data_IF_195610827355
#
_entry.id   IF_195610827355
#
_cell.length_a   1.000
_cell.length_b   1.000
_cell.length_c   1.000
_cell.angle_alpha   90.00
_cell.angle_beta   90.00
_cell.angle_gamma   90.00
#
_symmetry.space_group_name_H-M   'P 1'
#
loop_
_entity.id
_entity.type
_entity.pdbx_description
1 polymer ?
#
# COMPACT_ATOMS: atom_id res chain seq x y z
N UNK A 1 -3.35 23.24 17.79
CA UNK A 1 -4.58 21.49 17.37
C UNK A 1 -5.34 21.46 19.33
N UNK A 2 -5.81 20.10 19.31
CA UNK A 2 -6.51 19.78 20.27
C UNK A 2 -5.70 19.43 21.56
N UNK A 3 -5.20 19.91 22.77
CA UNK A 3 -4.66 19.25 23.64
C UNK A 3 -5.45 18.58 24.59
N UNK A 4 -5.52 17.14 25.15
CA UNK A 4 -6.10 16.64 24.92
C UNK A 4 -5.17 16.13 26.43
N UNK A 5 -5.93 15.29 27.89
CA UNK A 5 -5.19 14.84 28.73
C UNK A 5 -5.39 13.31 28.22
N UNK A 6 -4.53 12.25 27.64
CA UNK A 6 -4.37 10.89 27.48
C UNK A 6 -5.45 10.30 28.80
N UNK A 7 -6.20 9.77 28.52
CA UNK A 7 -6.83 8.69 28.99
C UNK A 7 -7.53 7.62 27.93
N UNK A 8 -8.41 6.63 28.70
CA UNK A 8 -8.75 5.30 28.44
C UNK A 8 -10.18 5.80 27.41
N UNK A 9 -10.82 7.06 27.92
CA UNK A 9 -12.18 7.85 27.00
C UNK A 9 -12.12 8.40 26.01
N UNK A 10 -10.90 9.24 26.09
CA UNK A 10 -9.96 9.93 25.02
C UNK A 10 -9.53 9.16 23.88
N UNK A 11 -8.54 7.75 24.18
CA UNK A 11 -8.37 7.00 23.42
C UNK A 11 -9.22 6.83 23.00
N UNK A 12 -10.44 5.91 23.20
CA UNK A 12 -11.28 5.56 22.75
C UNK A 12 -12.03 6.21 21.61
N UNK A 13 -12.92 7.38 22.35
CA UNK A 13 -13.05 8.35 21.64
C UNK A 13 -12.25 8.71 20.04
N UNK A 14 -11.04 8.97 20.04
CA UNK A 14 -10.35 9.04 19.20
C UNK A 14 -9.92 7.99 18.19
N UNK A 15 -10.07 6.77 18.35
CA UNK A 15 -10.45 5.48 17.90
C UNK A 15 -11.17 5.44 17.23
N UNK A 16 -12.97 5.87 17.65
CA UNK A 16 -14.27 5.54 17.49
C UNK A 16 -13.96 6.93 15.80
N UNK A 17 -13.42 8.31 16.21
CA UNK A 17 -13.42 9.15 14.85
C UNK A 17 -12.57 8.82 13.75
N UNK A 18 -11.37 7.97 14.29
CA UNK A 18 -10.44 7.67 13.14
C UNK A 18 -11.21 6.32 12.32
N UNK A 19 -11.99 5.93 13.09
CA UNK A 19 -12.60 4.75 11.99
C UNK A 19 -13.52 5.15 11.36
N UNK A 20 -14.44 6.07 11.57
CA UNK A 20 -14.97 6.74 10.76
C UNK A 20 -14.64 7.37 9.33
N UNK A 21 -13.40 7.50 8.77
CA UNK A 21 -12.69 7.40 7.43
C UNK A 21 -12.57 6.84 6.68
N UNK A 22 -12.61 5.03 7.26
CA UNK A 22 -12.66 3.51 7.20
C UNK A 22 -14.08 4.11 5.95
N UNK A 23 -13.00 3.33 4.46
CA UNK A 23 -13.21 2.79 3.48
C UNK A 23 -14.80 2.10 3.52
N UNK A 24 -14.89 0.91 4.71
CA UNK A 24 -15.98 0.78 4.90
C UNK A 24 -17.63 1.48 5.50
N UNK A 25 -16.96 2.67 5.69
CA UNK A 25 -18.51 3.27 6.07
C UNK A 25 -19.04 4.29 5.07
N UNK A 26 -18.91 3.97 4.05
CA UNK A 26 -19.16 4.76 2.53
C UNK A 26 -19.88 4.14 1.53
N UNK A 27 -21.09 3.66 1.85
CA UNK A 27 -21.99 2.64 1.46
C UNK A 27 -22.82 3.32 -0.15
N UNK A 28 -23.37 4.59 0.37
CA UNK A 28 -23.49 5.26 -0.92
C UNK A 28 -22.81 5.37 -2.24
N UNK A 29 -20.99 4.71 -2.05
CA UNK A 29 -20.33 5.39 -3.30
C UNK A 29 -20.63 3.37 -3.90
N UNK A 30 -20.51 2.66 -2.75
CA UNK A 30 -20.42 1.30 -2.98
C UNK A 30 -21.18 0.73 -4.05
N UNK A 31 -22.58 1.26 -4.04
CA UNK A 31 -23.96 0.97 -5.36
C UNK A 31 -22.81 1.48 -6.56
N UNK A 32 -22.60 3.08 -6.53
CA UNK A 32 -22.43 3.79 -8.07
C UNK A 32 -20.87 2.79 -8.14
N UNK A 33 -19.67 2.67 -7.05
CA UNK A 33 -18.58 1.34 -7.90
C UNK A 33 -18.95 0.08 -7.97
N UNK A 34 -20.34 -0.85 -7.25
CA UNK A 34 -20.39 -1.91 -8.44
C UNK A 34 -21.26 -1.95 -9.65
N UNK A 35 -21.76 -0.74 -9.97
CA UNK A 35 -22.65 -0.62 -11.50
C UNK A 35 -21.07 -0.30 -12.13
N UNK A 36 -19.99 0.56 -11.88
CA UNK A 36 -19.36 0.66 -12.44
C UNK A 36 -18.62 -0.47 -13.54
N UNK A 37 -18.21 -0.84 -12.17
CA UNK A 37 -17.70 -2.84 -12.39
C UNK A 37 -18.50 -3.44 -13.12
N UNK A 38 -19.95 -3.74 -13.40
CA UNK A 38 -20.88 -4.40 -13.98
C UNK A 38 -20.54 -4.03 -15.25
N UNK A 39 -21.05 -2.68 -15.52
CA UNK A 39 -20.84 -2.25 -16.83
C UNK A 39 -19.53 -2.59 -17.40
N UNK A 40 -18.39 -2.45 -16.56
CA UNK A 40 -17.10 -2.65 -17.39
C UNK A 40 -17.31 -4.32 -17.71
N UNK A 41 -17.46 -4.80 -16.98
CA UNK A 41 -17.15 -6.29 -17.29
C UNK A 41 -18.44 -6.87 -18.12
N UNK A 42 -19.17 -6.03 -18.69
CA UNK A 42 -20.13 -6.67 -19.56
C UNK A 42 -20.17 -5.64 -21.39
N UNK A 43 -19.73 -4.56 -21.16
CA UNK A 43 -19.45 -3.40 -22.30
C UNK A 43 -18.12 -3.48 -22.56
N UNK A 44 -17.20 -3.88 -21.69
CA UNK A 44 -15.77 -3.91 -22.03
C UNK A 44 -14.74 -2.07 -22.17
N UNK A 45 -14.39 -2.18 -23.00
CA UNK A 45 -13.75 -0.71 -23.75
C UNK A 45 -14.66 0.27 -23.81
N UNK A 46 -16.15 -0.20 -24.31
CA UNK A 46 -16.59 1.06 -24.62
C UNK A 46 -17.29 1.55 -23.11
N UNK A 47 -17.15 0.97 -21.81
CA UNK A 47 -17.65 1.51 -20.65
C UNK A 47 -16.30 1.93 -20.30
N UNK A 48 -15.58 1.46 -20.52
CA UNK A 48 -14.09 2.53 -20.05
C UNK A 48 -13.84 4.05 -20.96
N UNK A 49 -13.86 3.98 -22.18
CA UNK A 49 -13.82 5.43 -23.10
C UNK A 49 -15.51 6.09 -22.15
N UNK A 50 -16.96 5.52 -22.22
CA UNK A 50 -17.53 6.37 -21.60
C UNK A 50 -17.72 7.14 -20.38
N UNK A 51 -16.88 6.26 -19.13
CA UNK A 51 -16.66 6.70 -18.03
C UNK A 51 -15.74 7.67 -17.74
N UNK A 52 -14.39 7.05 -18.72
CA UNK A 52 -13.37 8.29 -19.08
C UNK A 52 -13.84 9.43 -19.81
N UNK A 53 -14.37 9.73 -20.52
CA UNK A 53 -14.93 11.10 -20.97
C UNK A 53 -16.14 11.54 -19.99
N UNK A 54 -16.78 10.47 -19.75
CA UNK A 54 -17.70 11.13 -17.99
C UNK A 54 -17.28 12.02 -16.98
N UNK A 55 -16.08 11.39 -16.36
CA UNK A 55 -15.39 11.89 -15.52
C UNK A 55 -13.91 12.19 -15.49
N UNK A 56 -13.34 12.43 -16.45
CA UNK A 56 -12.13 12.59 -16.67
C UNK A 56 -12.20 13.94 -17.75
N UNK A 57 -13.59 13.89 -18.49
CA UNK A 57 -13.97 14.96 -19.58
C UNK A 57 -12.62 14.69 -20.91
N UNK A 58 -11.95 13.47 -21.26
CA UNK A 58 -11.12 13.02 -22.23
C UNK A 58 -11.74 12.31 -23.01
N UNK A 59 -11.61 12.38 -24.80
CA UNK A 59 -11.80 11.27 -25.37
C UNK A 59 -11.12 10.69 -25.59
N UNK A 60 -11.27 8.90 -25.44
CA UNK A 60 -10.08 8.27 -25.11
C UNK A 60 -11.04 6.74 -26.46
N UNK A 61 -9.95 6.26 -26.92
CA UNK A 61 -10.82 5.31 -27.86
C UNK A 61 -9.71 4.06 -27.93
N UNK A 62 -9.60 2.91 -28.82
CA UNK A 62 -8.78 1.87 -28.79
C UNK A 62 -7.46 2.41 -29.50
N UNK A 63 -7.53 3.37 -30.10
CA UNK A 63 -6.30 3.75 -31.49
C UNK A 63 -5.43 5.04 -29.96
N UNK A 64 -5.58 5.28 -29.11
CA UNK A 64 -5.51 6.33 -28.51
C UNK A 64 -4.92 5.90 -26.44
N UNK A 65 -5.76 5.09 -26.50
CA UNK A 65 -5.88 4.89 -25.00
C UNK A 65 -4.61 4.23 -24.23
N UNK A 66 -3.98 3.82 -25.32
CA UNK A 66 -1.83 3.08 -24.51
C UNK A 66 -1.15 4.48 -24.87
N UNK A 67 -0.82 4.89 -24.20
CA UNK A 67 0.63 5.97 -24.13
C UNK A 67 1.42 5.10 -25.45
N UNK A 68 2.18 5.93 -26.04
CA UNK A 68 2.92 5.86 -27.03
C UNK A 68 4.48 5.86 -26.75
N UNK A 69 5.55 5.16 -27.36
CA UNK A 69 7.12 6.02 -27.35
C UNK A 69 6.82 6.96 -27.73
N UNK A 70 6.49 7.64 -28.86
CA UNK A 70 5.93 9.29 -29.11
C UNK A 70 5.99 10.21 -27.72
N UNK A 71 4.72 9.81 -26.73
CA UNK A 71 4.38 10.51 -26.19
C UNK A 71 5.44 10.13 -24.57
N UNK A 72 5.73 9.07 -24.72
CA UNK A 72 7.15 9.18 -23.81
C UNK A 72 8.04 9.68 -23.96
N UNK A 73 8.66 10.02 -25.36
CA UNK A 73 9.69 11.09 -26.13
C UNK A 73 9.38 12.43 -25.72
N UNK A 74 8.59 12.67 -25.86
CA UNK A 74 8.00 14.48 -25.63
C UNK A 74 8.10 14.25 -24.37
N UNK A 75 7.97 13.63 -23.36
CA UNK A 75 7.27 13.40 -21.46
C UNK A 75 9.28 13.97 -21.47
N UNK A 76 10.48 13.23 -21.49
CA UNK A 76 11.34 13.68 -21.47
C UNK A 76 11.93 15.07 -21.89
N UNK A 77 11.72 15.64 -23.04
CA UNK A 77 11.60 16.96 -23.17
C UNK A 77 11.20 17.36 -22.45
N UNK A 78 10.17 17.67 -21.39
CA UNK A 78 9.24 18.18 -21.00
C UNK A 78 10.10 17.80 -19.22
N UNK A 79 10.50 17.53 -19.14
CA UNK A 79 10.40 16.79 -17.56
C UNK A 79 11.69 17.73 -17.31
N UNK A 80 12.05 18.53 -16.14
CA UNK A 80 13.38 19.49 -15.65
C UNK A 80 14.82 18.23 -15.41
N UNK A 81 15.82 18.00 -15.75
CA UNK A 81 16.85 17.23 -15.99
C UNK A 81 17.01 16.87 -14.25
N UNK A 82 17.32 18.24 -13.66
CA UNK A 82 17.75 17.74 -12.24
C UNK A 82 16.31 17.23 -11.64
N UNK A 83 15.14 16.97 -12.20
CA UNK A 83 14.21 16.04 -11.84
C UNK A 83 14.19 14.59 -11.74
N UNK A 84 14.95 14.56 -13.09
CA UNK A 84 15.31 13.42 -13.99
C UNK A 84 16.16 12.81 -13.03
N UNK A 85 17.20 13.27 -12.45
CA UNK A 85 18.56 12.69 -11.67
C UNK A 85 17.74 12.18 -10.70
N UNK A 86 16.47 13.20 -9.69
CA UNK A 86 16.70 12.80 -8.23
C UNK A 86 15.80 11.58 -8.87
N UNK A 87 14.77 11.52 -9.80
CA UNK A 87 13.86 10.24 -9.60
C UNK A 87 14.76 8.81 -9.98
N UNK A 88 16.28 9.43 -10.62
CA UNK A 88 17.21 8.01 -11.00
C UNK A 88 17.69 7.83 -9.35
N UNK A 89 17.85 8.68 -8.75
CA UNK A 89 18.65 8.39 -7.44
C UNK A 89 17.59 7.61 -6.54
N UNK A 90 16.37 8.24 -6.41
CA UNK A 90 15.56 7.91 -5.89
C UNK A 90 15.26 5.90 -6.13
N UNK A 91 14.80 5.96 -7.42
CA UNK A 91 14.85 4.62 -7.71
C UNK A 91 15.99 3.45 -7.35
N UNK A 92 17.14 4.19 -7.53
CA UNK A 92 17.96 3.14 -6.85
C UNK A 92 18.27 3.25 -5.03
N UNK A 93 17.44 3.74 -4.48
CA UNK A 93 17.10 3.51 -3.23
C UNK A 93 16.02 2.79 -2.80
N UNK A 94 15.34 2.63 -3.59
CA UNK A 94 13.99 2.02 -3.68
C UNK A 94 14.13 0.26 -3.88
N UNK A 95 15.29 0.10 -5.23
CA UNK A 95 15.87 -1.06 -5.60
C UNK A 95 16.77 -1.98 -4.68
N UNK A 96 17.05 -1.30 -3.90
CA UNK A 96 18.63 -1.22 -3.18
C UNK A 96 17.92 -1.99 -2.06
N UNK A 97 16.51 -1.21 -1.12
CA UNK A 97 16.07 -1.64 0.13
C UNK A 97 15.05 -3.07 -0.25
N UNK A 98 14.11 -2.71 -1.58
CA UNK A 98 13.73 -4.07 -1.90
C UNK A 98 14.21 -5.54 -2.11
N UNK A 99 15.53 -4.85 -2.87
CA UNK A 99 16.19 -6.17 -3.53
C UNK A 99 16.89 -7.05 -1.76
N UNK A 100 16.52 -6.59 -0.98
CA UNK A 100 16.69 -7.46 0.33
C UNK A 100 16.09 -8.50 1.09
N UNK A 101 14.54 -8.11 0.25
CA UNK A 101 13.28 -8.74 0.71
C UNK A 101 12.99 -9.52 -0.60
N UNK A 102 14.04 -10.21 -1.19
CA UNK A 102 14.23 -11.06 -2.06
C UNK A 102 14.08 -12.72 -1.38
N UNK A 103 12.99 -13.49 -1.71
CA UNK A 103 12.95 -14.82 -1.28
C UNK A 103 12.98 -15.32 -2.17
N UNK A 104 13.38 -17.14 -1.82
CA UNK A 104 14.31 -17.80 -2.90
C UNK A 104 13.23 -18.95 -2.32
N UNK A 105 13.36 -20.08 -3.11
CA UNK A 105 12.53 -21.93 -3.06
C UNK A 105 13.74 -22.03 -2.44
N UNK A 106 13.02 -22.97 -1.73
CA UNK A 106 13.97 -24.12 -0.87
C UNK A 106 13.53 -25.41 -1.12
N UNK A 107 14.42 -26.49 -0.69
CA UNK A 107 13.97 -27.78 -0.23
C UNK A 107 14.89 -28.27 0.76
N UNK A 108 14.43 -29.19 1.22
CA UNK A 108 15.02 -30.12 2.55
C UNK A 108 14.61 -31.22 2.16
N UNK A 109 15.87 -32.36 2.41
CA UNK A 109 15.72 -33.68 1.94
C UNK A 109 16.55 -34.32 3.42
N UNK A 110 16.14 -35.61 3.89
CA UNK A 110 16.97 -36.58 4.60
C UNK A 110 16.84 -38.16 3.62
N UNK A 111 17.72 -38.76 4.69
CA UNK A 111 18.04 -39.83 3.94
C UNK A 111 16.85 -40.92 4.05
N UNK A 112 15.49 -40.77 4.47
CA UNK A 112 14.42 -41.39 4.24
C UNK A 112 13.39 -41.22 3.02
N UNK A 113 14.39 -40.78 1.89
CA UNK A 113 13.55 -40.46 0.75
C UNK A 113 12.36 -39.45 0.69
N UNK A 114 12.40 -38.60 1.88
CA UNK A 114 11.16 -37.73 1.57
C UNK A 114 11.94 -36.14 1.90
N UNK A 115 11.21 -35.09 0.03
CA UNK A 115 11.93 -33.93 0.04
C UNK A 115 10.69 -32.95 0.33
N UNK A 116 10.74 -31.79 1.16
CA UNK A 116 9.79 -31.00 1.40
C UNK A 116 10.67 -29.97 0.73
N UNK A 117 9.55 -28.70 0.45
CA UNK A 117 10.12 -28.14 0.40
C UNK A 117 8.66 -26.12 -0.18
N UNK A 118 9.53 -25.36 -0.74
CA UNK A 118 8.54 -24.16 -0.76
C UNK A 118 9.19 -23.75 -2.59
N UNK A 119 8.89 -23.67 -3.00
CA UNK A 119 8.59 -22.95 -4.81
C UNK A 119 8.35 -21.51 -4.56
N UNK A 120 8.70 -20.76 -4.91
CA UNK A 120 8.60 -19.17 -4.96
C UNK A 120 8.68 -18.79 -6.20
N UNK A 121 7.54 -18.09 -6.23
CA UNK A 121 7.44 -18.03 -8.30
C UNK A 121 6.75 -16.41 -7.93
N UNK A 122 7.12 -15.63 -9.16
CA UNK A 122 6.83 -14.03 -9.36
C UNK A 122 5.11 -14.70 -10.03
N UNK A 123 4.42 -12.92 -9.30
CA UNK A 123 3.76 -13.13 -10.36
C UNK A 123 3.53 -12.68 -11.67
N UNK A 124 2.69 -13.02 -12.65
CA UNK A 124 3.06 -12.90 -14.37
C UNK A 124 2.68 -11.35 -14.65
N UNK A 125 1.34 -10.87 -14.05
CA UNK A 125 1.15 -9.82 -14.80
C UNK A 125 0.43 -8.78 -13.09
N UNK A 126 1.04 -7.86 -13.16
CA UNK A 126 0.20 -6.69 -12.14
C UNK A 126 0.17 -5.51 -12.95
N UNK A 127 -0.92 -4.93 -12.10
CA UNK A 127 -1.47 -3.67 -12.56
C UNK A 127 -0.92 -2.44 -11.57
N UNK A 128 -0.31 -1.87 -12.17
CA UNK A 128 -0.45 -0.77 -10.99
C UNK A 128 -1.08 0.56 -11.40
N UNK A 129 -1.98 1.14 -10.17
CA UNK A 129 -2.84 2.44 -10.53
C UNK A 129 -1.96 3.20 -9.77
N UNK A 130 -2.15 4.45 -10.74
CA UNK A 130 -1.25 5.66 -10.27
C UNK A 130 -2.58 6.61 -10.35
N UNK A 131 -2.46 7.54 -9.30
CA UNK A 131 -3.64 8.43 -9.37
C UNK A 131 -3.10 9.74 -9.66
N UNK A 132 -4.11 10.64 -10.76
CA UNK A 132 -3.78 11.68 -11.32
C UNK A 132 -4.74 13.17 -10.98
N UNK A 133 -4.79 13.87 -11.62
CA UNK A 133 -5.44 15.03 -11.67
C UNK A 133 -4.97 16.27 -10.97
N UNK A 134 -5.28 16.84 -9.15
CA UNK A 134 -5.06 17.93 -8.50
C UNK A 134 -3.45 17.32 -8.38
N UNK A 135 -2.92 16.43 -8.00
CA UNK A 135 -1.47 16.35 -7.67
C UNK A 135 -0.43 15.32 -8.74
N UNK A 136 0.57 15.50 -8.98
CA UNK A 136 1.38 14.29 -9.80
C UNK A 136 2.44 13.69 -8.82
N UNK A 137 1.92 12.26 -9.18
CA UNK A 137 2.69 11.36 -7.97
C UNK A 137 3.82 10.15 -9.01
N UNK A 138 5.11 11.17 -9.43
CA UNK A 138 6.33 9.76 -10.00
C UNK A 138 6.71 9.23 -9.02
N UNK A 139 6.96 9.77 -7.77
CA UNK A 139 7.16 8.51 -6.41
C UNK A 139 6.35 6.93 -6.56
N UNK A 140 4.79 7.70 -6.41
CA UNK A 140 4.12 6.16 -6.09
C UNK A 140 3.88 5.62 -7.45
N UNK A 141 4.58 6.12 -8.48
CA UNK A 141 5.00 5.30 -10.02
C UNK A 141 6.22 4.31 -9.44
N UNK A 142 7.34 4.77 -8.64
CA UNK A 142 8.53 3.86 -8.32
C UNK A 142 8.12 3.25 -7.08
N UNK A 143 7.51 3.41 -6.29
CA UNK A 143 7.12 2.63 -5.35
C UNK A 143 6.48 1.70 -5.41
N UNK A 144 5.39 1.45 -6.42
CA UNK A 144 4.68 0.23 -6.75
C UNK A 144 5.47 -0.45 -7.52
N UNK A 145 6.15 0.01 -8.88
CA UNK A 145 6.97 -0.83 -9.67
C UNK A 145 8.20 -1.17 -9.56
N UNK A 146 8.62 -0.93 -8.60
CA UNK A 146 10.06 -1.18 -8.41
C UNK A 146 10.11 -2.43 -7.21
N UNK A 147 8.87 -2.40 -6.55
CA UNK A 147 9.65 -3.95 -5.94
C UNK A 147 8.67 -5.47 -7.01
N UNK A 148 7.73 -4.75 -8.00
CA UNK A 148 7.16 -5.88 -8.67
C UNK A 148 8.48 -6.15 -9.77
N UNK A 149 9.46 -5.59 -10.28
CA UNK A 149 10.69 -5.39 -10.75
C UNK A 149 11.49 -6.44 -10.11
N UNK A 150 11.94 -5.93 -9.11
CA UNK A 150 12.90 -6.92 -7.94
C UNK A 150 12.05 -8.12 -7.94
N UNK A 151 10.85 -8.62 -7.79
CA UNK A 151 10.18 -9.58 -7.11
C UNK A 151 10.67 -10.81 -8.54
N UNK A 152 10.52 -10.02 -9.71
CA UNK A 152 10.61 -10.83 -11.30
C UNK A 152 9.13 -10.82 -11.73
N UNK A 153 8.27 -9.78 -11.42
CA UNK A 153 7.06 -9.75 -12.70
C UNK A 153 7.62 -9.65 -13.76
N UNK A 154 6.91 -10.70 -14.58
CA UNK A 154 7.51 -10.56 -16.14
C UNK A 154 6.73 -9.23 -16.94
N UNK A 155 4.98 -8.56 -16.55
CA UNK A 155 4.35 -7.65 -16.88
C UNK A 155 4.12 -6.72 -15.77
N UNK A 156 4.44 -5.30 -15.97
CA UNK A 156 3.58 -4.74 -15.58
C UNK A 156 3.02 -4.21 -16.32
N UNK A 157 1.49 -3.30 -15.99
CA UNK A 157 0.54 -2.48 -16.55
C UNK A 157 0.29 -1.40 -15.89
N UNK A 158 0.33 -0.20 -16.31
CA UNK A 158 0.38 1.05 -15.72
C UNK A 158 -1.26 1.59 -15.61
N UNK A 159 -1.95 1.83 -15.14
CA UNK A 159 -3.52 2.93 -15.20
C UNK A 159 -3.19 4.25 -14.80
N UNK A 160 -3.57 5.19 -15.31
CA UNK A 160 -3.51 6.69 -14.97
C UNK A 160 -4.48 7.48 -15.55
N UNK A 161 -4.85 8.36 -14.79
CA UNK A 161 -5.88 8.93 -15.56
C UNK A 161 -4.92 10.07 -16.55
N UNK A 162 -6.38 10.55 -17.90
CA UNK A 162 -5.41 11.63 -18.39
C UNK A 162 -6.19 13.06 -18.21
N UNK A 163 -5.31 14.00 -18.59
CA UNK A 163 -6.45 15.14 -18.72
C UNK A 163 -7.16 15.64 -19.68
N UNK A 164 -7.69 16.94 -19.98
CA UNK A 164 -8.99 16.56 -21.29
C UNK A 164 -8.57 16.91 -22.35
N UNK A 165 -7.21 16.54 -22.55
CA UNK A 165 -6.18 16.84 -23.77
C UNK A 165 -5.96 15.20 -23.66
N UNK A 166 -6.22 14.23 -23.48
CA UNK A 166 -5.81 13.05 -23.59
C UNK A 166 -4.04 12.72 -23.17
N UNK A 167 -3.54 13.69 -22.47
CA UNK A 167 -2.35 13.68 -22.06
C UNK A 167 -2.02 12.98 -21.08
N UNK A 168 -1.25 12.35 -20.55
CA UNK A 168 -0.53 12.33 -18.77
C UNK A 168 0.44 13.12 -18.29
N UNK A 169 0.82 13.24 -16.92
CA UNK A 169 1.61 14.16 -17.19
C UNK A 169 2.92 13.93 -17.07
N UNK A 170 4.25 14.28 -18.11
CA UNK A 170 4.95 14.24 -18.31
C UNK A 170 6.32 13.29 -17.15
N UNK A 171 6.00 13.98 -15.98
CA UNK A 171 6.78 12.79 -14.89
C UNK A 171 6.34 12.02 -14.47
N UNK A 172 4.91 11.49 -14.60
CA UNK A 172 4.46 10.16 -14.75
C UNK A 172 5.11 9.48 -15.51
N UNK A 173 4.77 10.24 -16.60
CA UNK A 173 5.83 9.09 -17.81
C UNK A 173 6.83 8.33 -17.77
N UNK A 174 7.97 9.50 -17.16
CA UNK A 174 9.28 9.33 -17.38
C UNK A 174 9.77 8.32 -16.19
N UNK A 175 9.13 8.72 -15.01
CA UNK A 175 8.91 7.91 -13.74
C UNK A 175 8.70 6.00 -14.25
N UNK A 176 7.76 5.98 -14.54
CA UNK A 176 7.34 4.86 -15.36
C UNK A 176 8.22 4.08 -16.51
N UNK A 177 8.39 5.26 -17.44
CA UNK A 177 9.86 4.37 -18.63
C UNK A 177 10.95 3.51 -17.50
N UNK A 178 11.50 5.14 -16.35
CA UNK A 178 12.92 4.99 -15.26
C UNK A 178 12.03 3.47 -14.61
N UNK A 179 11.22 3.36 -14.01
CA UNK A 179 10.93 1.96 -13.25
C UNK A 179 10.80 0.89 -14.01
N UNK A 180 10.50 0.58 -15.66
CA UNK A 180 10.11 0.02 -16.45
C UNK A 180 8.96 -0.41 -16.52
N UNK A 181 7.71 0.10 -16.28
CA UNK A 181 6.83 -0.12 -16.76
C UNK A 181 6.26 -0.88 -18.19
N UNK A 182 5.94 -2.05 -18.50
CA UNK A 182 5.65 -2.38 -19.84
C UNK A 182 4.59 -2.08 -20.69
N UNK A 183 3.09 -1.32 -20.25
CA UNK A 183 2.68 -0.96 -21.11
C UNK A 183 2.11 -0.05 -20.01
N UNK A 184 1.17 1.29 -20.99
CA UNK A 184 0.81 2.65 -19.92
C UNK A 184 -0.56 2.54 -20.42
N UNK A 185 -1.84 2.80 -19.60
CA UNK A 185 -2.97 3.30 -20.07
C UNK A 185 -4.02 4.66 -19.37
N UNK A 186 -3.98 5.41 -20.99
CA UNK A 186 -4.92 6.53 -19.68
C UNK A 186 -6.64 6.35 -19.19
N UNK A 187 -6.33 5.43 -18.36
CA UNK A 187 -8.09 5.40 -17.49
C UNK A 187 -7.68 5.40 -15.82
N UNK A 188 -8.54 7.01 -14.96
CA UNK A 188 -8.40 6.29 -14.05
C UNK A 188 -9.55 5.93 -13.26
N UNK A 189 -10.13 6.05 -12.02
CA UNK A 189 -11.24 5.40 -11.52
C UNK A 189 -11.42 4.17 -11.56
N UNK A 190 -12.23 4.04 -11.00
CA UNK A 190 -13.30 2.70 -10.23
C UNK A 190 -13.29 1.80 -11.81
N UNK A 191 -13.68 2.43 -13.22
CA UNK A 191 -13.22 1.70 -14.48
C UNK A 191 -11.59 1.06 -14.66
N UNK A 192 -11.01 1.94 -14.39
CA UNK A 192 -10.01 1.54 -14.51
C UNK A 192 -9.30 0.06 -13.57
N UNK A 193 -9.89 -0.03 -12.32
CA UNK A 193 -9.39 -1.14 -11.82
C UNK A 193 -10.59 -2.09 -12.31
N UNK A 194 -11.44 -1.78 -12.65
CA UNK A 194 -12.05 -3.34 -12.74
C UNK A 194 -12.04 -3.82 -14.20
N UNK A 195 -11.07 -2.20 -15.25
CA UNK A 195 -10.65 -3.01 -16.48
C UNK A 195 -9.11 -4.02 -16.33
N UNK A 196 -8.35 -3.75 -15.29
CA UNK A 196 -7.39 -4.44 -14.48
C UNK A 196 -8.02 -5.44 -14.41
N UNK A 197 -8.57 -5.30 -13.63
CA UNK A 197 -9.72 -6.78 -12.80
C UNK A 197 -10.11 -8.31 -13.89
N UNK A 198 -10.66 -7.39 -14.85
CA UNK A 198 -11.61 -8.59 -15.37
C UNK A 198 -11.14 -8.51 -16.97
N UNK A 199 -10.27 -7.60 -17.43
CA UNK A 199 -9.33 -7.43 -19.02
C UNK A 199 -10.72 -7.11 -19.54
N UNK A 200 -10.24 -6.25 -20.63
CA UNK A 200 -10.97 -5.57 -22.19
C UNK A 200 -10.32 -6.06 -23.21
N UNK A 201 -10.55 -5.16 -24.36
CA UNK A 201 -10.08 -5.88 -25.47
C UNK A 201 -8.57 -4.87 -25.21
N UNK A 202 -8.47 -3.84 -25.06
CA UNK A 202 -7.61 -3.08 -25.10
C UNK A 202 -6.47 -3.45 -23.51
N UNK A 203 -7.17 -3.48 -22.51
CA UNK A 203 -6.28 -3.67 -21.01
C UNK A 203 -6.22 -4.70 -20.65
N UNK A 204 -5.17 -5.64 -20.84
CA UNK A 204 -5.28 -6.87 -20.37
C UNK A 204 -5.44 -7.39 -19.00
N UNK A 205 -5.91 -8.10 -19.00
CA UNK A 205 -6.12 -8.98 -17.22
C UNK A 205 -4.67 -9.16 -16.20
N UNK A 206 -4.86 -8.66 -15.17
CA UNK A 206 -3.83 -8.94 -14.21
C UNK A 206 -3.52 -9.45 -12.77
N UNK A 207 -3.02 -10.30 -12.39
CA UNK A 207 -3.39 -11.05 -11.34
C UNK A 207 -3.22 -10.36 -10.17
N UNK A 208 -2.92 -8.86 -9.91
CA UNK A 208 -2.69 -8.43 -8.67
C UNK A 208 -2.76 -6.82 -9.07
N UNK A 209 -3.59 -6.21 -8.74
CA UNK A 209 -3.84 -4.40 -8.40
C UNK A 209 -2.97 -3.84 -7.45
N UNK A 210 -2.40 -3.25 -7.37
CA UNK A 210 -1.68 -2.40 -6.41
C UNK A 210 -1.57 -0.50 -6.76
N UNK A 211 -1.22 -0.22 -5.99
CA UNK A 211 -1.27 2.03 -5.52
C UNK A 211 -2.55 2.19 -5.18
N UNK A 212 -2.05 3.62 -4.42
CA UNK A 212 -3.04 4.22 -3.75
C UNK A 212 -4.35 4.78 -4.69
N UNK A 213 -5.27 5.36 -4.43
CA UNK A 213 -6.68 5.93 -5.13
C UNK A 213 -7.30 6.56 -4.13
N UNK A 214 -8.57 7.35 -4.88
CA UNK A 214 -9.45 7.83 -4.19
C UNK A 214 -10.47 7.08 -3.59
N UNK A 215 -11.19 7.27 -2.60
CA UNK A 215 -12.66 6.58 -2.15
C UNK A 215 -13.01 5.38 -3.42
N UNK A 216 -13.51 6.26 -4.59
CA UNK A 216 -13.66 5.54 -5.36
C UNK A 216 -12.98 3.80 -5.97
N UNK A 217 -11.72 4.15 -6.28
CA UNK A 217 -10.58 3.32 -6.07
C UNK A 217 -10.53 2.49 -5.26
N UNK A 218 -10.67 2.74 -4.11
CA UNK A 218 -10.34 2.51 -2.72
C UNK A 218 -11.83 1.21 -2.74
N UNK A 219 -12.88 1.44 -3.07
CA UNK A 219 -14.04 0.85 -2.85
C UNK A 219 -13.78 -0.30 -4.48
N UNK A 220 -13.41 0.46 -5.35
CA UNK A 220 -13.13 -1.03 -6.58
C UNK A 220 -12.39 -2.24 -6.35
N UNK A 221 -11.24 -1.23 -5.73
CA UNK A 221 -10.04 -2.69 -5.64
C UNK A 221 -10.94 -3.58 -4.11
N UNK A 222 -11.42 -3.55 -3.62
CA UNK A 222 -12.48 -4.09 -2.42
C UNK A 222 -13.35 -5.21 -3.06
N UNK A 223 -14.10 -4.31 -3.95
CA UNK A 223 -14.76 -4.98 -4.81
C UNK A 223 -14.49 -6.40 -5.48
N UNK A 224 -13.37 -6.08 -6.55
CA UNK A 224 -13.24 -7.16 -7.10
C UNK A 224 -12.15 -8.02 -6.35
N UNK A 225 -11.96 -7.98 -4.87
CA UNK A 225 -10.71 -8.69 -4.72
C UNK A 225 -11.48 -9.83 -4.55
N UNK A 226 -10.53 -11.19 -4.33
CA UNK A 226 -10.91 -12.44 -4.63
C UNK A 226 -11.24 -13.10 -6.82
N UNK A 227 -11.29 -12.20 -7.07
CA UNK A 227 -11.07 -12.16 -8.94
C UNK A 227 -9.65 -11.55 -8.93
N UNK A 228 -9.03 -11.03 -8.30
CA UNK A 228 -7.60 -10.58 -8.61
C UNK A 228 -7.60 -10.00 -6.82
N UNK A 229 -5.89 -10.47 -6.78
CA UNK A 229 -5.08 -9.68 -5.79
C UNK A 229 -5.22 -8.19 -5.62
N UNK A 230 -5.32 -7.92 -4.35
CA UNK A 230 -4.93 -6.61 -4.22
C UNK A 230 -4.14 -5.87 -3.14
N UNK A 231 -2.91 -5.05 -3.06
CA UNK A 231 -2.13 -4.79 -2.04
C UNK A 231 -3.47 -4.21 -0.37
N UNK A 232 -3.85 -3.12 -0.82
CA UNK A 232 -4.95 -3.21 0.51
C UNK A 232 -5.88 -2.62 0.38
N UNK A 233 -6.47 -1.78 1.25
CA UNK A 233 -8.20 -0.93 1.08
C UNK A 233 -7.31 0.27 2.05
N UNK A 234 -6.59 1.21 0.56
CA UNK A 234 -6.61 2.51 1.50
C UNK A 234 -7.21 3.44 1.93
N UNK A 235 -7.07 3.81 3.38
CA UNK A 235 -7.89 5.11 4.10
C UNK A 235 -7.07 6.50 3.41
N UNK A 236 -7.48 7.61 4.52
CA UNK A 236 -6.68 9.20 4.77
C UNK A 236 -5.21 8.34 5.22
N UNK A 237 -4.17 9.33 4.67
CA UNK A 237 -3.38 9.56 5.43
C UNK A 237 -3.19 9.65 6.98
N UNK A 238 -2.24 9.19 7.61
CA UNK A 238 -1.81 9.78 8.69
C UNK A 238 -0.36 9.83 9.78
N UNK A 239 -0.34 10.55 10.14
CA UNK A 239 0.70 10.25 11.30
C UNK A 239 0.78 10.68 12.52
N UNK A 240 1.50 9.90 13.19
CA UNK A 240 2.14 9.85 14.48
C UNK A 240 3.01 9.88 14.74
N UNK A 241 3.50 11.00 15.54
CA UNK A 241 4.49 11.36 16.84
C UNK A 241 4.80 10.88 17.60
N UNK A 242 5.72 10.09 18.46
CA UNK A 242 5.92 9.45 19.84
C UNK A 242 6.99 10.69 20.63
N UNK A 243 6.88 11.66 21.02
CA UNK A 243 7.49 12.37 21.46
C UNK A 243 7.49 12.80 23.19
N UNK A 244 9.85 12.93 23.78
CA UNK A 244 9.57 13.06 24.79
C UNK A 244 9.78 14.68 24.81
N UNK A 245 10.15 15.33 26.06
CA UNK A 245 10.75 16.29 26.52
C UNK A 245 11.75 16.77 25.73
N UNK A 246 12.45 16.03 24.95
CA UNK A 246 13.80 16.51 24.21
C UNK A 246 13.43 16.73 22.42
N UNK A 247 12.37 16.50 22.24
CA UNK A 247 11.78 17.07 21.02
C UNK A 247 12.34 18.30 20.45
N UNK A 248 12.43 18.67 19.35
CA UNK A 248 12.50 19.86 18.79
C UNK A 248 10.89 20.23 18.75
N UNK A 249 10.27 20.90 19.15
CA UNK A 249 8.88 21.88 18.82
C UNK A 249 8.65 22.08 17.64
N UNK A 250 9.41 22.43 16.94
CA UNK A 250 9.22 23.06 15.34
C UNK A 250 9.09 21.84 14.48
N UNK A 251 10.23 20.43 14.94
CA UNK A 251 10.42 19.88 13.74
C UNK A 251 9.21 19.07 14.13
N UNK A 252 8.71 18.43 14.91
CA UNK A 252 7.37 17.88 15.23
C UNK A 252 6.22 18.31 14.74
N UNK A 253 5.96 19.95 14.89
CA UNK A 253 4.96 20.46 14.20
C UNK A 253 4.95 20.89 12.75
N UNK A 254 6.44 20.58 12.12
CA UNK A 254 6.54 20.40 10.84
C UNK A 254 5.78 19.64 10.15
N UNK A 255 6.17 18.25 10.84
CA UNK A 255 6.15 16.36 10.64
C UNK A 255 4.56 16.34 10.97
N UNK A 256 3.88 17.06 11.73
CA UNK A 256 2.24 16.72 11.89
C UNK A 256 1.65 17.42 10.49
N UNK A 257 2.28 18.62 9.97
CA UNK A 257 1.76 19.44 8.88
C UNK A 257 2.17 18.75 7.60
N UNK A 258 2.85 18.08 7.58
CA UNK A 258 3.40 17.45 5.95
C UNK A 258 2.41 16.33 5.34
N UNK A 259 1.54 15.90 6.83
CA UNK A 259 0.79 14.88 6.51
C UNK A 259 -0.79 15.47 6.71
N UNK A 260 -0.91 15.79 7.22
CA UNK A 260 -2.36 17.14 7.09
C UNK A 260 -2.59 18.10 6.02
N UNK A 261 -1.47 18.29 5.74
CA UNK A 261 -1.65 19.22 3.98
C UNK A 261 -1.87 18.11 2.61
N UNK A 262 -2.15 16.86 2.91
CA UNK A 262 -2.59 15.78 2.16
C UNK A 262 -3.98 15.47 1.43
N UNK A 263 -4.77 15.88 2.61
CA UNK A 263 -6.75 16.09 2.55
C UNK A 263 -7.09 16.35 3.76
N UNK A 264 -8.34 16.64 3.81
CA UNK A 264 -8.98 17.27 4.93
C UNK A 264 -9.46 16.32 5.66
N UNK A 265 -9.89 14.96 5.22
CA UNK A 265 -9.32 13.62 6.11
C UNK A 265 -7.74 13.28 6.82
N UNK A 266 -7.10 13.98 6.32
CA UNK A 266 -6.08 13.39 6.52
C UNK A 266 -5.91 13.42 8.28
N UNK A 267 -4.93 12.47 9.22
CA UNK A 267 -4.72 12.72 10.83
C UNK A 267 -3.52 12.76 10.82
N UNK A 268 -3.31 14.21 11.88
CA UNK A 268 -1.92 14.25 12.74
C UNK A 268 -2.14 14.28 14.38
N UNK A 269 -1.21 13.17 14.70
CA UNK A 269 -1.52 13.01 16.13
C UNK A 269 -0.23 13.26 16.80
N UNK A 270 0.15 13.87 17.95
CA UNK A 270 0.79 14.08 18.98
C UNK A 270 0.99 12.93 20.09
N UNK A 271 1.75 12.20 20.22
CA UNK A 271 1.96 11.43 21.81
C UNK A 271 2.97 11.98 22.35
N UNK A 272 2.94 12.49 23.55
CA UNK A 272 4.01 13.15 24.43
C UNK A 272 3.17 12.87 25.91
N UNK A 273 4.85 12.28 26.69
CA UNK A 273 4.82 12.80 28.23
C UNK A 273 5.11 14.23 28.67
N UNK A 274 5.28 15.34 27.75
CA UNK A 274 5.20 16.97 28.01
C UNK A 274 4.33 17.68 27.87
N UNK A 275 3.64 18.36 28.59
CA UNK A 275 2.89 19.30 28.73
C UNK A 275 3.50 20.63 27.67
N UNK A 276 4.69 21.21 28.44
CA UNK A 276 5.60 21.67 27.99
C UNK A 276 5.70 21.44 26.58
N UNK A 277 6.05 20.63 25.90
CA UNK A 277 6.49 20.34 24.70
C UNK A 277 4.69 20.06 23.82
N UNK A 278 4.15 20.14 24.37
CA UNK A 278 2.50 19.57 23.87
C UNK A 278 2.26 21.27 23.61
N UNK A 279 2.51 21.77 24.38
CA UNK A 279 2.10 23.62 24.34
C UNK A 279 2.96 24.42 23.26
N UNK A 280 4.30 24.10 23.53
CA UNK A 280 5.30 24.50 22.24
C UNK A 280 5.01 23.82 20.63
N UNK A 281 4.37 22.31 20.59
CA UNK A 281 3.78 22.18 19.20
C UNK A 281 2.88 22.99 18.46
N UNK A 282 1.92 23.32 19.52
CA UNK A 282 0.72 23.59 19.18
C UNK A 282 0.37 25.46 18.68
N UNK A 283 1.28 25.82 19.26
CA UNK A 283 2.17 26.93 19.08
C UNK A 283 2.91 27.07 17.73
N UNK A 284 3.86 26.62 17.42
CA UNK A 284 4.57 26.04 16.18
C UNK A 284 3.89 26.22 15.10
N UNK A 285 2.60 24.64 15.11
CA UNK A 285 1.50 24.31 13.79
C UNK A 285 0.74 25.70 14.15
N UNK A 286 0.84 26.64 14.92
CA UNK A 286 -0.27 27.34 14.18
C UNK A 286 0.53 28.56 13.69
N UNK A 287 1.72 29.00 13.51
CA UNK A 287 2.80 29.57 12.76
C UNK A 287 3.22 28.98 11.43
N UNK A 288 3.08 27.84 11.38
CA UNK A 288 3.50 27.27 10.06
C UNK A 288 2.23 26.99 9.01
N UNK A 289 1.24 27.07 10.01
CA UNK A 289 -0.32 27.28 8.90
C UNK A 289 -0.73 28.59 8.47
N UNK A 290 -0.27 29.65 9.11
CA UNK A 290 -0.44 31.21 8.37
C UNK A 290 0.78 30.89 7.02
N UNK A 291 1.82 30.28 7.03
CA UNK A 291 2.52 30.32 5.90
C UNK A 291 2.44 29.14 4.38
N UNK A 292 1.72 28.24 5.06
CA UNK A 292 1.76 26.89 3.79
C UNK A 292 0.57 27.30 3.01
N UNK A 293 0.66 26.84 1.81
CA UNK A 293 -0.04 27.10 0.54
C UNK A 293 -0.96 26.70 0.80
N UNK A 294 -1.49 25.68 1.41
CA UNK A 294 -2.17 24.16 1.50
C UNK A 294 -3.30 24.52 2.99
N UNK A 295 -3.21 25.93 3.14
CA UNK A 295 -3.76 25.94 4.86
C UNK A 295 -4.99 25.93 5.38
N UNK A 296 -6.25 25.96 4.29
CA UNK A 296 -7.60 25.41 4.43
C UNK A 296 -7.57 23.70 4.46
N UNK A 297 -6.80 23.45 3.56
CA UNK A 297 -6.50 21.56 3.87
C UNK A 297 -6.19 21.61 5.32
N UNK A 298 -5.08 21.76 5.58
CA UNK A 298 -4.25 22.03 6.57
C UNK A 298 -5.42 21.82 7.79
N UNK A 299 -6.24 23.16 8.05
CA UNK A 299 -7.03 23.67 9.07
C UNK A 299 -8.26 22.70 9.74
N UNK A 300 -8.60 22.03 8.16
CA UNK A 300 -9.87 21.18 8.51
C UNK A 300 -9.34 19.95 8.76
N UNK A 301 -8.13 19.50 8.12
CA UNK A 301 -7.93 18.15 8.48
C UNK A 301 -7.31 18.29 10.10
N UNK A 302 -7.24 19.40 10.72
CA UNK A 302 -6.00 19.14 12.18
C UNK A 302 -7.42 19.44 13.02
N UNK A 303 -8.67 20.31 12.59
CA UNK A 303 -10.01 20.45 13.48
C UNK A 303 -10.85 19.34 13.26
N UNK A 304 -10.87 18.11 12.87
CA UNK A 304 -10.97 17.09 12.48
C UNK A 304 -10.58 15.88 13.26
N UNK A 305 -9.37 15.91 12.61
CA UNK A 305 -8.16 15.06 12.85
C UNK A 305 -7.07 14.73 13.49
N UNK A 306 -6.70 16.11 14.20
CA UNK A 306 -5.38 16.36 14.73
C UNK A 306 -5.56 16.29 16.59
N UNK A 307 -4.66 15.86 17.05
CA UNK A 307 -4.65 15.75 18.51
C UNK A 307 -3.00 16.04 18.96
N UNK A 308 -3.12 16.51 20.03
CA UNK A 308 -2.11 16.19 20.97
C UNK A 308 -2.38 15.63 22.46
N UNK A 309 -1.62 14.78 22.91
CA UNK A 309 -1.90 13.52 23.49
C UNK A 309 -1.08 13.63 24.61
N UNK A 310 -1.37 14.25 26.26
CA UNK A 310 -0.27 14.22 26.93
C UNK A 310 -0.83 12.86 27.84
N UNK A 311 0.11 12.24 27.84
CA UNK A 311 -0.34 10.79 28.24
C UNK A 311 1.13 10.95 30.09
N UNK A 312 0.60 9.83 30.99
CA UNK A 312 0.88 10.31 32.62
C UNK A 312 2.31 9.31 32.48
N UNK A 313 2.66 8.44 31.81
CA UNK A 313 3.85 7.89 31.83
C UNK A 313 4.34 7.50 29.80
N UNK A 314 5.64 7.32 29.79
CA UNK A 314 5.79 6.50 28.37
C UNK A 314 5.10 5.25 27.90
N UNK A 315 4.89 4.61 28.80
CA UNK A 315 4.26 3.12 28.64
C UNK A 315 3.24 3.35 28.37
N UNK A 316 1.99 4.59 28.77
CA UNK A 316 0.87 4.94 28.06
C UNK A 316 0.96 5.12 26.97
N UNK A 317 1.56 6.23 26.63
CA UNK A 317 1.87 6.42 25.27
C UNK A 317 2.41 5.45 24.27
N UNK A 318 2.70 4.45 24.70
CA UNK A 318 3.65 3.88 23.85
C UNK A 318 2.09 2.57 23.61
N UNK A 319 1.41 2.15 24.48
CA UNK A 319 0.37 1.22 24.24
C UNK A 319 -0.93 1.91 23.38
N UNK A 320 -0.66 3.60 23.82
CA UNK A 320 -1.77 4.24 22.74
C UNK A 320 -1.41 3.81 21.45
N UNK A 321 0.09 4.41 20.90
CA UNK A 321 0.74 4.42 19.63
C UNK A 321 0.01 2.63 19.07
N UNK A 322 0.09 1.63 20.16
CA UNK A 322 0.15 0.32 19.42
C UNK A 322 -1.09 0.08 19.25
N UNK A 323 -1.92 0.65 20.04
CA UNK A 323 -3.62 0.72 19.79
C UNK A 323 -4.23 1.23 18.63
N UNK A 324 -3.74 2.58 17.87
CA UNK A 324 -4.12 3.36 16.89
C UNK A 324 -3.21 3.03 15.61
N UNK A 325 -1.97 2.30 16.06
CA UNK A 325 -1.43 1.78 14.74
C UNK A 325 -1.50 2.59 13.12
N UNK A 326 -0.95 3.93 13.71
CA UNK A 326 -0.66 4.43 12.33
C UNK A 326 -0.14 3.91 11.58
N UNK A 327 -0.33 4.47 10.25
CA UNK A 327 0.76 4.53 9.10
C UNK A 327 2.03 5.16 8.85
N UNK A 328 2.36 6.26 9.62
CA UNK A 328 3.38 6.89 9.74
C UNK A 328 3.82 7.13 11.10
N UNK A 329 4.92 6.45 11.48
CA UNK A 329 5.14 6.82 13.39
C UNK A 329 6.61 7.35 13.56
N UNK A 330 6.85 8.14 13.97
CA UNK A 330 7.82 9.05 14.11
C UNK A 330 8.25 9.07 15.65
N UNK A 331 9.60 8.29 16.11
CA UNK A 331 9.86 8.38 17.44
C UNK A 331 11.06 9.45 17.92
N UNK A 332 10.71 10.35 18.19
CA UNK A 332 11.28 11.53 18.76
C UNK A 332 11.25 11.76 20.43
N UNK A 333 11.99 10.65 20.48
CA UNK A 333 12.54 10.90 22.41
C UNK A 333 13.85 10.28 22.15
N UNK A 334 14.46 10.52 23.37
CA UNK A 334 15.42 10.36 23.98
C UNK A 334 16.61 9.21 23.57
N UNK A 335 15.96 8.33 23.53
CA UNK A 335 16.34 6.81 23.74
C UNK A 335 15.46 6.22 22.34
N UNK A 336 15.43 6.57 21.08
CA UNK A 336 14.43 6.31 20.04
C UNK A 336 14.42 4.75 19.50
N UNK A 337 16.00 4.35 19.71
CA UNK A 337 16.02 2.86 18.97
C UNK A 337 15.41 2.09 20.74
N UNK A 338 15.38 2.42 21.62
CA UNK A 338 15.23 1.46 22.90
C UNK A 338 13.99 1.65 22.77
N UNK A 339 12.55 2.70 22.66
CA UNK A 339 11.62 2.92 22.30
C UNK A 339 10.64 2.24 21.05
N UNK A 340 11.65 2.22 19.94
CA UNK A 340 11.17 1.18 18.62
C UNK A 340 10.85 -0.72 19.46
N UNK A 341 11.48 -0.85 20.22
CA UNK A 341 11.61 -2.50 20.57
C UNK A 341 10.10 -2.91 21.37
N UNK A 342 9.59 -1.65 21.37
CA UNK A 342 7.97 -1.55 22.28
C UNK A 342 7.04 -1.44 21.46
N UNK A 343 7.76 -0.88 20.28
CA UNK A 343 6.23 -0.82 19.03
C UNK A 343 6.50 -2.05 17.87
N UNK A 344 4.51 -2.61 18.17
CA UNK A 344 4.09 -3.52 17.33
C UNK A 344 3.37 -3.71 16.23
N UNK A 345 2.94 -1.99 16.57
CA UNK A 345 1.96 -1.81 14.97
C UNK A 345 2.60 -0.68 14.39
N UNK A 346 2.71 -0.15 12.98
CA UNK A 346 3.06 1.05 12.49
C UNK A 346 3.46 0.36 11.26
N UNK A 347 2.95 1.41 9.86
CA UNK A 347 2.78 0.95 8.79
C UNK A 347 4.52 1.22 8.48
N UNK A 348 5.23 2.55 9.08
CA UNK A 348 6.36 2.70 9.10
C UNK A 348 6.75 3.43 10.39
N UNK A 349 8.18 3.11 10.75
CA UNK A 349 8.50 3.43 11.88
C UNK A 349 10.09 4.37 11.46
N UNK A 350 9.89 5.43 12.01
CA UNK A 350 10.74 7.14 11.39
C UNK A 350 11.84 7.03 12.90
N UNK A 351 13.02 7.20 12.89
CA UNK A 351 13.95 7.07 13.84
C UNK A 351 14.40 8.65 13.93
N UNK A 352 14.52 8.69 14.97
CA UNK A 352 14.83 9.78 15.76
C UNK A 352 14.20 11.65 14.88
N UNK A 353 15.25 12.56 15.18
CA UNK A 353 14.24 14.09 14.75
C UNK A 353 14.87 14.52 13.46
N UNK A 354 15.79 13.51 12.84
CA UNK A 354 16.03 13.93 11.28
C UNK A 354 15.73 12.74 10.17
N UNK A 355 14.51 12.43 10.60
CA UNK A 355 14.07 11.39 9.82
C UNK A 355 12.24 11.10 9.58
N UNK A 356 12.18 12.24 8.98
CA UNK A 356 10.84 12.41 8.85
C UNK A 356 10.24 12.13 7.78
N UNK A 357 8.61 12.07 8.01
CA UNK A 357 8.31 11.31 6.58
C UNK A 357 8.23 11.41 5.48
N UNK A 358 8.43 12.93 4.94
CA UNK A 358 9.11 12.86 3.61
C UNK A 358 10.42 12.20 2.89
N UNK A 359 11.17 12.43 3.69
CA UNK A 359 12.60 11.27 3.77
C UNK A 359 12.19 10.12 3.05
N UNK A 360 11.31 8.99 3.99
CA UNK A 360 10.48 7.93 3.87
C UNK A 360 9.70 7.83 2.43
N UNK A 361 9.03 9.01 1.61
CA UNK A 361 7.82 9.03 0.78
C UNK A 361 8.62 9.32 -0.27
N UNK A 362 9.75 9.80 -0.15
CA UNK A 362 10.35 10.42 -1.49
C UNK A 362 11.56 9.74 -1.86
N UNK A 363 12.46 9.16 -0.89
CA UNK A 363 14.01 8.93 -0.94
C UNK A 363 14.82 7.85 -0.50
N UNK A 364 14.37 7.67 1.05
CA UNK A 364 14.72 6.78 2.27
C UNK A 364 15.22 5.14 1.36
N UNK A 365 14.17 5.05 0.69
CA UNK A 365 14.01 3.61 -0.31
C UNK A 365 12.80 2.42 0.37
N UNK A 366 12.27 2.74 1.68
CA UNK A 366 11.23 1.93 1.91
C UNK A 366 10.03 2.33 1.32
N UNK A 367 9.34 1.65 0.81
CA UNK A 367 7.86 1.85 0.79
C UNK A 367 7.25 3.09 1.30
N UNK A 368 6.77 3.59 0.86
CA UNK A 368 5.30 4.51 1.45
C UNK A 368 3.55 4.09 0.88
N UNK A 369 3.44 3.25 0.18
CA UNK A 369 2.30 2.57 0.53
C UNK A 369 2.22 1.60 1.19
N UNK A 370 1.72 1.93 2.39
CA UNK A 370 1.34 1.67 3.76
C UNK A 370 -0.30 1.50 4.41
N UNK A 371 -0.16 0.50 5.22
CA UNK A 371 -1.31 0.35 5.64
C UNK A 371 -2.20 1.33 6.18
N UNK A 372 -3.45 1.77 6.65
CA UNK A 372 -3.97 3.29 7.16
C UNK A 372 -4.94 2.12 7.76
N UNK A 373 -5.72 3.37 8.55
CA UNK A 373 -7.06 3.02 9.35
C UNK A 373 -6.63 1.73 10.24
N UNK A 374 -5.62 1.82 11.36
CA UNK A 374 -5.21 1.05 12.38
C UNK A 374 -5.19 -0.47 11.72
N UNK A 375 -4.86 -0.54 10.11
CA UNK A 375 -4.58 -2.17 9.47
C UNK A 375 -3.09 -2.61 10.01
N UNK A 376 -2.87 -1.44 10.23
CA UNK A 376 -0.54 -1.91 10.85
C UNK A 376 -0.84 -2.90 11.59
N UNK A 377 -1.91 -3.31 12.21
CA UNK A 377 -1.67 -4.54 13.23
C UNK A 377 -2.10 -5.89 12.78
N UNK A 378 -2.07 -5.40 11.09
CA UNK A 378 -2.24 -7.21 10.28
C UNK A 378 -1.43 -6.85 8.91
N UNK A 379 -1.58 -5.82 8.41
CA UNK A 379 -0.80 -5.75 7.47
C UNK A 379 0.48 -5.16 7.30
N UNK A 380 1.53 -4.84 6.48
CA UNK A 380 2.84 -4.98 6.05
C UNK A 380 2.66 -3.68 4.93
N UNK A 381 3.68 -2.84 5.13
CA UNK A 381 4.53 -2.00 3.63
C UNK A 381 3.95 -2.98 2.71
N UNK A 382 4.15 -1.99 1.46
CA UNK A 382 3.65 -3.14 0.06
C UNK A 382 5.70 -3.57 0.11
N UNK A 383 5.64 -4.96 -0.70
CA UNK A 383 7.24 -5.45 -0.81
C UNK A 383 7.12 -6.42 -1.93
N UNK A 384 8.40 -6.90 -1.74
CA UNK A 384 8.26 -7.87 -2.69
C UNK A 384 7.64 -9.25 -2.43
N UNK A 385 7.48 -9.29 -1.17
CA UNK A 385 6.26 -10.69 -0.79
C UNK A 385 4.85 -10.58 -1.78
N UNK A 386 4.42 -9.61 -1.50
CA UNK A 386 3.26 -9.01 -2.58
C UNK A 386 3.13 -9.35 -3.55
N UNK A 387 4.03 -9.69 -5.00
CA UNK A 387 5.00 -9.93 -5.82
C UNK A 387 5.03 -11.53 -6.47
N UNK A 388 5.13 -12.26 -5.23
CA UNK A 388 5.53 -13.82 -5.23
C UNK A 388 4.35 -14.31 -4.90
N UNK A 389 4.36 -15.38 -5.20
CA UNK A 389 3.32 -16.47 -4.52
C UNK A 389 4.52 -18.21 -4.22
N UNK A 390 4.09 -18.20 -2.95
CA UNK A 390 4.28 -19.69 -2.69
C UNK A 390 3.37 -20.71 -2.64
N UNK A 391 4.47 -22.35 -2.96
CA UNK A 391 3.32 -23.53 -3.27
C UNK A 391 4.77 -24.31 -2.48
N UNK A 392 3.45 -25.35 -1.75
CA UNK A 392 4.35 -26.15 -1.19
C UNK A 392 4.76 -27.40 -2.12
N UNK A 393 5.87 -27.92 -1.99
CA UNK A 393 6.89 -29.04 -2.74
C UNK A 393 6.62 -30.15 -1.77
N UNK A 394 6.07 -31.12 -2.07
CA UNK A 394 6.33 -32.68 -1.30
C UNK A 394 6.25 -33.86 -2.00
N UNK A 395 7.47 -34.34 -1.84
CA UNK A 395 7.78 -35.98 -2.75
C UNK A 395 8.08 -36.51 -1.69
N UNK A 396 7.68 -37.97 -1.57
CA UNK A 396 7.99 -39.15 -0.86
C UNK A 396 7.76 -40.35 -2.12
N UNK A 397 9.37 -40.84 -1.52
CA UNK A 397 9.62 -42.71 -2.33
C UNK A 397 8.50 -43.11 -1.85
N UNK A 398 8.69 -44.29 -2.19
CA UNK A 398 7.73 -45.68 -1.78
C UNK A 398 8.14 -46.11 -0.15
N UNK A 399 9.46 -46.27 -0.06
CA UNK A 399 9.88 -46.54 1.39
C UNK A 399 9.75 -45.67 2.35
N UNK A 400 9.70 -43.93 1.85
CA UNK A 400 9.34 -43.15 2.78
C UNK A 400 7.79 -43.08 3.36
N UNK A 401 7.17 -44.09 2.10
CA UNK A 401 5.46 -43.78 2.30
C UNK A 401 5.19 -44.97 2.87
N UNK A 402 5.78 -46.07 3.17
CA UNK A 402 5.59 -47.63 3.93
C UNK A 402 5.45 -47.15 5.23
N UNK A 403 6.16 -47.00 6.36
CA UNK A 403 5.85 -46.52 7.41
C UNK A 403 4.82 -46.06 7.92
N UNK A 404 4.27 -44.48 7.31
CA UNK A 404 3.18 -44.12 7.47
C UNK A 404 1.73 -44.49 7.32
N UNK A 405 1.51 -44.96 6.02
CA UNK A 405 0.36 -44.94 4.81
C UNK A 405 -0.58 -45.45 6.39
N UNK A 406 -0.61 -46.29 6.89
CA UNK A 406 -1.36 -46.71 8.26
C UNK A 406 -2.08 -45.43 9.04
N UNK A 407 -1.33 -44.66 8.74
CA UNK A 407 -1.68 -43.41 9.71
C UNK A 407 -2.40 -42.40 9.00
N UNK A 408 -2.09 -42.09 7.90
CA UNK A 408 -2.58 -41.42 6.84
C UNK A 408 -4.43 -41.83 6.56
N UNK A 409 -4.13 -43.49 6.34
CA UNK A 409 -5.55 -43.95 6.07
C UNK A 409 -6.00 -44.14 7.08
N UNK A 410 -5.86 -44.11 8.31
CA UNK A 410 -6.80 -43.58 9.74
C UNK A 410 -6.99 -42.43 9.81
N UNK A 411 -6.59 -41.66 9.37
CA UNK A 411 -6.98 -39.77 9.37
C UNK A 411 -8.30 -39.74 8.23
N UNK A 412 -7.83 -40.20 7.43
CA UNK A 412 -8.69 -39.81 6.22
C UNK A 412 -10.05 -40.82 6.33
N UNK A 413 -10.22 -41.52 7.34
CA UNK A 413 -11.34 -42.77 7.66
C UNK A 413 -12.09 -42.05 8.73
N UNK A 414 -11.60 -41.25 9.97
CA UNK A 414 -11.85 -40.85 11.30
C UNK A 414 -12.52 -39.52 10.41
N UNK A 415 -12.06 -38.81 8.94
CA UNK A 415 -12.81 -38.03 8.54
C UNK A 415 -13.90 -38.20 7.32
N UNK A 416 -13.89 -39.67 7.07
CA UNK A 416 -15.31 -40.34 6.71
C UNK A 416 -15.06 -39.73 5.06
N UNK A 417 -13.31 -39.78 4.27
CA UNK A 417 -12.84 -39.37 3.03
C UNK A 417 -12.31 -41.00 2.57
N UNK A 418 -13.46 -41.73 2.50
CA UNK A 418 -12.38 -43.13 1.86
C UNK A 418 -12.02 -42.84 0.75
N UNK A 419 -12.08 -41.98 -0.44
CA UNK A 419 -11.61 -41.96 -1.55
C UNK A 419 -9.66 -41.44 -1.26
N UNK A 420 -9.81 -40.55 -0.15
CA UNK A 420 -8.17 -40.32 0.13
C UNK A 420 -7.82 -41.72 1.17
N UNK A 421 -8.12 -42.32 1.67
CA UNK A 421 -7.95 -43.22 2.33
C UNK A 421 -7.20 -44.57 0.88
N UNK A 422 -8.46 -44.35 0.15
CA UNK A 422 -8.13 -45.23 -0.94
C UNK A 422 -6.76 -44.77 -1.63
N UNK A 423 -6.84 -43.59 -2.15
CA UNK A 423 -5.76 -43.11 -2.90
C UNK A 423 -4.00 -43.14 -2.43
N UNK A 424 -4.10 -43.41 -0.79
CA UNK A 424 -2.68 -43.91 -0.05
C UNK A 424 -2.95 -45.73 -0.12
N UNK A 425 -4.03 -46.59 -0.08
CA UNK A 425 -3.70 -47.65 -0.11
C UNK A 425 -3.22 -48.09 -1.05
N UNK A 426 -3.56 -47.83 -2.36
CA UNK A 426 -3.56 -48.57 -3.83
C UNK A 426 -2.18 -48.03 -4.05
N UNK A 427 -1.31 -47.35 -3.70
CA UNK A 427 0.47 -46.70 -3.97
C UNK A 427 0.66 -48.27 -2.90
N UNK A 428 0.77 -48.46 -2.05
CA UNK A 428 1.33 -49.68 -1.46
C UNK A 428 0.78 -50.95 -1.66
N UNK A 429 -0.53 -51.32 -2.17
CA UNK A 429 -0.65 -52.45 -2.47
C UNK A 429 -0.46 -52.95 -3.96
N UNK A 430 1.05 -54.06 -3.35
CA UNK A 430 0.96 -54.50 -4.82
C UNK A 430 0.36 -55.15 -5.71
N UNK A 431 0.50 -54.58 -6.78
CA UNK A 431 -0.52 -54.64 -7.95
C UNK A 431 -0.10 -56.19 -8.17
N UNK A 432 -0.86 -57.22 -7.97
CA UNK A 432 -1.01 -58.30 -8.99
C UNK A 432 -1.47 -58.32 -10.17
#
# INVERSE_FOLDING_TARGET
>A
MRILKLTKETQNNILENLLKRSPNSYGEFESRVNDIIQNVREKRDEAVFEYTLKFDGATIDQDNIRVTEEEIKEAYEQVDPKLLDVIRKALVNIRDYHTKQKQYSWFDSDESGIILGQKVTPLKTVGVYVPGGKAVYPSSVLMNVIPAKVAGVSNIIMTTPCGKDGKVYPSTLVAAKEAGVDAIYKVGGAQAIAALAFGTESIPKVDKIVGPGNIYVALAKKAVFGYVSIDSIAGPSEIMVLADETANPRFVAADLLSQAEHDEMASAILVTTSETLAEQVSVEVDKFVEVLSRKEIIRKSLDNYGYILVADTMQDAIDTVNEIASEHLELVTKNPFETMTKIRNAGAIFIGEYSSEPLGDYFAGPNHVLPTNGTAKFFSPLGVDDFIKKSSIISYSREALEPVYKDIVQFAECEKLTAHANSIRVRLSLIH
#
